data_IF_297953044244
#
_entry.id   IF_297953044244
#
_cell.length_a   1.000
_cell.length_b   1.000
_cell.length_c   1.000
_cell.angle_alpha   90.00
_cell.angle_beta   90.00
_cell.angle_gamma   90.00
#
_symmetry.space_group_name_H-M   'P 1'
#
loop_
_entity.id
_entity.type
_entity.pdbx_description
1 polymer ?
#
# COMPACT_ATOMS: atom_id res chain seq x y z
N UNK A 1 10.40 -5.84 -6.35
CA UNK A 1 9.64 -4.39 -6.93
C UNK A 1 8.31 -4.44 -6.31
N UNK A 2 7.89 -2.72 -6.63
CA UNK A 2 6.71 -2.52 -6.51
C UNK A 2 5.23 -2.59 -7.26
N UNK A 3 4.43 -2.76 -7.13
CA UNK A 3 3.51 -3.53 -7.81
C UNK A 3 1.63 -2.43 -7.54
N UNK A 4 1.22 -2.24 -8.43
CA UNK A 4 -0.07 -1.88 -7.93
C UNK A 4 -1.28 -2.69 -7.44
N UNK A 5 -1.97 -2.18 -6.21
CA UNK A 5 -2.59 -3.09 -5.74
C UNK A 5 -4.35 -2.14 -5.73
N UNK A 6 -4.31 -0.75 -6.15
CA UNK A 6 -5.76 -0.18 -5.95
C UNK A 6 -5.21 1.74 -6.64
N UNK A 7 -6.26 2.16 -6.91
CA UNK A 7 -5.92 3.85 -7.19
C UNK A 7 -7.35 4.03 -6.44
N UNK A 8 -6.96 5.32 -6.09
CA UNK A 8 -8.63 5.96 -5.62
C UNK A 8 -9.09 7.27 -6.55
N UNK A 9 -10.30 7.31 -5.79
CA UNK A 9 -10.69 8.22 -7.00
C UNK A 9 -10.68 9.99 -6.99
N UNK A 10 -9.53 10.00 -6.12
CA UNK A 10 -8.68 11.37 -6.04
C UNK A 10 -7.15 11.05 -5.87
N UNK A 11 -6.69 9.96 -6.82
CA UNK A 11 -5.83 9.57 -7.51
C UNK A 11 -4.76 9.13 -6.44
N UNK A 12 -4.94 8.80 -5.41
CA UNK A 12 -4.29 8.08 -4.46
C UNK A 12 -3.84 7.06 -4.96
N UNK A 13 -2.32 6.30 -5.32
CA UNK A 13 -1.69 5.01 -5.36
C UNK A 13 -1.45 4.27 -4.46
N UNK A 14 -2.10 2.84 -4.11
CA UNK A 14 -1.56 2.02 -3.07
C UNK A 14 -1.09 1.03 -3.99
N UNK A 15 0.13 0.82 -3.45
CA UNK A 15 1.42 -0.13 -4.70
C UNK A 15 1.64 -1.19 -3.17
N UNK A 16 2.20 -1.78 -3.40
CA UNK A 16 3.07 -2.95 -2.45
C UNK A 16 4.30 -4.19 -2.78
N UNK A 17 5.27 -3.98 -2.32
CA UNK A 17 6.16 -4.91 -2.54
C UNK A 17 5.99 -6.40 -2.76
N UNK A 18 7.02 -7.21 -3.14
CA UNK A 18 7.17 -8.58 -3.00
C UNK A 18 7.30 -8.89 -1.59
N UNK A 19 6.70 -10.35 -1.26
CA UNK A 19 7.13 -10.98 0.11
C UNK A 19 8.68 -10.62 0.26
N UNK A 20 8.49 -9.73 1.08
CA UNK A 20 10.74 -9.88 1.76
C UNK A 20 11.29 -10.86 2.43
N UNK A 21 11.95 -11.24 2.09
CA UNK A 21 12.89 -12.25 3.25
C UNK A 21 12.68 -12.48 4.37
N UNK A 22 12.20 -11.38 5.36
CA UNK A 22 11.80 -11.70 6.81
C UNK A 22 10.21 -11.90 6.72
N UNK A 23 9.82 -12.21 5.49
CA UNK A 23 8.34 -12.82 5.75
C UNK A 23 7.03 -11.37 5.35
N UNK A 24 7.80 -10.01 6.00
CA UNK A 24 6.81 -8.97 5.73
C UNK A 24 6.77 -8.37 4.11
N UNK A 25 6.19 -7.29 3.67
CA UNK A 25 5.67 -6.97 2.54
C UNK A 25 5.22 -5.07 2.77
N UNK A 26 6.09 -4.48 1.70
CA UNK A 26 6.64 -2.81 1.97
C UNK A 26 4.63 -2.81 1.53
N UNK A 27 4.11 -1.80 1.92
CA UNK A 27 3.04 -1.17 1.25
C UNK A 27 3.22 0.38 1.40
N UNK A 28 3.36 1.06 0.09
CA UNK A 28 3.41 2.35 -0.09
C UNK A 28 1.73 3.28 -0.69
N UNK A 29 1.45 4.07 0.35
CA UNK A 29 0.39 4.87 -0.13
C UNK A 29 0.82 6.14 -0.86
N UNK A 30 0.69 6.76 -1.88
CA UNK A 30 1.05 7.78 -2.44
C UNK A 30 -0.37 9.21 -2.91
N UNK A 31 -0.27 10.23 -2.89
CA UNK A 31 -1.75 11.01 -2.86
C UNK A 31 -0.96 12.61 -3.88
N UNK A 32 -1.20 12.51 -4.61
CA UNK A 32 -0.93 13.67 -5.41
C UNK A 32 -1.49 14.87 -4.87
N UNK A 33 -0.37 15.80 -4.29
CA UNK A 33 -1.42 17.19 -3.86
C UNK A 33 -0.64 18.37 -4.37
N UNK A 34 -1.36 19.61 -4.54
CA UNK A 34 -1.15 20.18 -5.69
C UNK A 34 -0.52 21.66 -4.80
N UNK A 35 -0.46 21.61 -3.89
CA UNK A 35 0.04 22.44 -2.33
C UNK A 35 1.98 22.13 -2.89
N UNK A 36 2.10 20.72 -1.77
CA UNK A 36 3.69 20.19 -1.40
C UNK A 36 4.03 19.17 -2.61
N UNK A 37 3.51 18.51 -3.49
CA UNK A 37 3.41 17.73 -4.45
C UNK A 37 2.89 16.68 -4.04
N UNK A 38 3.54 15.33 -3.33
CA UNK A 38 2.73 14.41 -2.34
C UNK A 38 2.41 14.02 -1.14
N UNK A 39 1.69 13.62 -0.82
CA UNK A 39 1.54 12.88 0.53
C UNK A 39 1.96 11.82 0.39
N UNK A 40 2.41 11.28 1.49
CA UNK A 40 2.70 9.43 1.06
C UNK A 40 2.81 9.16 2.86
N UNK A 41 2.96 7.51 2.95
CA UNK A 41 3.05 6.69 3.94
C UNK A 41 3.04 5.19 3.53
N UNK A 42 4.12 4.70 4.35
CA UNK A 42 4.80 3.32 4.36
C UNK A 42 3.92 2.32 5.49
N UNK A 43 3.47 1.30 5.30
CA UNK A 43 2.91 0.19 6.21
C UNK A 43 3.78 -0.70 5.67
N UNK A 44 4.00 -1.43 6.99
CA UNK A 44 4.87 -3.16 7.08
C UNK A 44 3.70 -3.98 7.41
N UNK A 45 3.27 -4.77 6.67
CA UNK A 45 2.45 -5.68 6.87
C UNK A 45 3.40 -7.16 7.18
N UNK A 46 2.85 -8.08 8.02
CA UNK A 46 1.65 -8.09 8.39
C UNK A 46 1.65 -7.22 10.17
N UNK A 47 2.43 -6.56 10.11
CA UNK A 47 3.19 -6.33 11.78
C UNK A 47 2.12 -4.88 11.64
N UNK A 48 1.87 -3.84 10.99
CA UNK A 48 1.26 -2.92 10.50
C UNK A 48 1.65 -1.55 11.43
N UNK A 49 3.39 -2.22 10.91
CA UNK A 49 4.42 -1.32 11.34
C UNK A 49 4.14 -0.05 10.29
N UNK A 50 3.59 1.11 10.82
CA UNK A 50 3.79 2.62 10.05
C UNK A 50 5.19 3.23 10.02
N UNK A 51 5.76 3.43 9.01
CA UNK A 51 6.87 5.07 8.78
C UNK A 51 6.66 5.81 8.17
N UNK A 52 7.63 7.16 7.45
CA UNK A 52 7.91 7.96 6.99
C UNK A 52 6.18 8.61 6.05
N UNK A 53 5.26 8.43 7.22
CA UNK A 53 4.19 9.45 7.10
C UNK A 53 4.66 11.10 6.97
N UNK A 54 4.01 11.55 5.78
CA UNK A 54 4.15 12.96 5.36
C UNK A 54 2.92 13.60 4.90
N UNK A 55 2.02 14.85 5.10
CA UNK A 55 0.81 15.11 4.68
C UNK A 55 -0.14 14.68 4.86
N UNK A 56 -0.61 13.34 5.30
CA UNK A 56 -1.23 12.75 5.34
C UNK A 56 -2.10 13.17 7.21
N UNK A 57 -3.59 13.53 7.36
CA UNK A 57 -4.42 13.79 8.38
C UNK A 57 -4.40 12.38 8.81
N UNK A 58 -4.96 12.80 10.28
CA UNK A 58 -5.43 11.49 11.22
C UNK A 58 -6.46 10.57 10.53
N UNK A 59 -7.50 11.40 10.02
CA UNK A 59 -8.74 11.16 9.51
C UNK A 59 -8.33 10.11 8.10
N UNK A 60 -7.52 10.93 7.28
CA UNK A 60 -6.95 9.68 5.75
C UNK A 60 -6.21 8.55 6.57
N UNK A 61 -5.12 8.69 7.69
CA UNK A 61 -4.78 7.75 8.49
C UNK A 61 -5.59 6.60 8.61
N UNK A 62 -6.74 7.07 9.60
CA UNK A 62 -7.50 5.81 10.12
C UNK A 62 -8.00 4.94 8.57
N UNK A 63 -8.32 6.14 7.84
CA UNK A 63 -9.22 5.62 6.81
C UNK A 63 -8.17 4.05 6.12
N UNK A 64 -6.62 4.30 5.64
CA UNK A 64 -5.93 3.74 5.29
C UNK A 64 -5.54 2.36 6.39
N UNK A 65 -5.39 2.84 7.60
CA UNK A 65 -5.13 1.47 8.18
C UNK A 65 -6.26 0.36 8.33
N UNK A 66 -7.93 0.88 8.27
CA UNK A 66 -8.98 0.25 7.87
C UNK A 66 -8.81 -0.31 6.46
N UNK A 67 -8.60 -0.04 5.67
CA UNK A 67 -8.50 -0.66 4.07
C UNK A 67 -7.43 -1.84 4.11
N UNK A 68 -6.32 -1.15 5.01
CA UNK A 68 -4.56 -2.07 4.84
C UNK A 68 -5.45 -3.25 5.34
N UNK A 69 -5.94 -3.50 6.84
CA UNK A 69 -6.75 -4.87 7.59
C UNK A 69 -7.61 -5.08 6.89
N UNK A 70 -8.58 -4.33 5.95
CA UNK A 70 -9.39 -5.24 5.69
C UNK A 70 -8.95 -6.20 4.27
N UNK A 71 -7.92 -5.61 3.93
CA UNK A 71 -7.53 -6.06 3.02
C UNK A 71 -5.89 -7.20 2.30
N UNK A 72 -5.50 -6.83 3.90
CA UNK A 72 -4.13 -7.49 3.98
C UNK A 72 -4.07 -8.90 3.64
N UNK A 73 -5.00 -9.66 3.72
CA UNK A 73 -4.83 -11.24 3.04
C UNK A 73 -4.65 -10.99 1.94
N UNK A 74 -5.12 -10.47 0.82
CA UNK A 74 -4.75 -10.12 -0.56
C UNK A 74 -3.97 -9.41 -0.91
N UNK A 75 -2.94 -8.82 -0.51
CA UNK A 75 -1.76 -8.03 -0.65
C UNK A 75 -0.69 -8.87 -0.27
N UNK A 76 -0.92 -9.74 1.15
CA UNK A 76 -0.17 -10.55 1.03
C UNK A 76 0.27 -12.24 0.40
N UNK A 77 -1.54 -12.23 -0.12
CA UNK A 77 -1.02 -13.27 -1.34
C UNK A 77 -0.74 -13.02 -2.56
N UNK A 78 -0.71 -11.83 -2.94
CA UNK A 78 -0.12 -11.43 -4.29
C UNK A 78 1.15 -10.63 -4.24
N UNK A 79 2.00 -10.57 -3.14
CA UNK A 79 3.32 -10.40 -2.60
C UNK A 79 3.87 -10.98 -3.08
N UNK A 80 3.51 -12.93 -2.84
CA UNK A 80 4.29 -14.06 -2.91
C UNK A 80 4.03 -14.57 -4.22
N UNK A 81 3.69 -14.09 -5.58
CA UNK A 81 3.10 -14.08 -7.09
C UNK A 81 3.62 -12.95 -7.93
N UNK A 82 4.29 -11.77 -6.80
CA UNK A 82 4.82 -10.63 -7.83
C UNK A 82 3.49 -9.74 -7.95
N UNK A 83 3.02 -9.60 -7.82
CA UNK A 83 1.49 -8.63 -7.50
C UNK A 83 0.12 -9.20 -9.14
N UNK A 84 -0.82 -8.42 -8.75
CA UNK A 84 -2.35 -9.25 -9.88
C UNK A 84 -1.61 -9.09 -11.42
N UNK A 85 -0.43 -8.80 -12.11
CA UNK A 85 -0.30 -8.89 -13.36
C UNK A 85 0.26 -10.42 -13.86
N UNK A 86 0.18 -11.32 -12.45
CA UNK A 86 0.43 -12.55 -12.44
C UNK A 86 -1.10 -13.66 -13.00
N UNK A 87 -2.19 -12.93 -12.67
CA UNK A 87 -3.46 -13.20 -12.58
C UNK A 87 -4.03 -13.38 -13.78
N UNK A 88 -3.61 -13.26 -15.09
CA UNK A 88 -3.56 -12.72 -16.26
C UNK A 88 -3.52 -14.08 -17.10
N UNK A 89 -3.12 -15.42 -16.46
CA UNK A 89 -2.95 -16.46 -17.19
C UNK A 89 -3.72 -17.53 -16.95
N UNK A 90 -4.95 -17.37 -16.69
CA UNK A 90 -6.11 -18.34 -17.03
C UNK A 90 -7.18 -18.31 -17.68
#
# INVERSE_FOLDING_TARGET
MMYPFMTLEDNTEITHSEMLSDNTVKVYIEKPDAKDGFHHATCFLPNYIWKDIVGFSEEEMNYFKQLLRNNAHLIMEFSQQGGILNASNF
#
